data_IF_559479179558
#
_entry.id   IF_559479179558
#
_cell.length_a   1.000
_cell.length_b   1.000
_cell.length_c   1.000
_cell.angle_alpha   90.00
_cell.angle_beta   90.00
_cell.angle_gamma   90.00
#
_symmetry.space_group_name_H-M   'P 1'
#
loop_
_entity.id
_entity.type
_entity.pdbx_description
1 polymer ?
#
# COMPACT_ATOMS: atom_id res chain seq x y z
N UNK A 1 0.72 16.16 14.95
CA UNK A 1 -0.39 16.55 14.58
C UNK A 1 -1.75 15.09 15.02
N UNK A 2 -2.56 15.27 14.69
CA UNK A 2 -3.94 14.67 14.48
C UNK A 2 -3.06 12.69 13.81
N UNK A 3 -3.76 11.89 14.69
CA UNK A 3 -3.69 10.68 13.04
C UNK A 3 -4.57 10.62 12.03
N UNK A 4 -3.90 10.25 10.79
CA UNK A 4 -4.78 10.14 9.69
C UNK A 4 -6.17 10.14 9.79
N UNK A 5 -6.98 10.31 9.23
CA UNK A 5 -8.30 9.47 9.19
C UNK A 5 -8.25 8.26 8.47
N UNK A 6 -8.75 7.00 9.35
CA UNK A 6 -8.74 5.84 8.34
C UNK A 6 -10.14 4.90 8.82
N UNK A 7 -11.01 4.98 7.85
CA UNK A 7 -12.55 4.84 8.32
C UNK A 7 -13.52 3.85 8.52
N UNK A 8 -12.35 2.78 8.02
CA UNK A 8 -12.58 0.77 8.06
C UNK A 8 -11.86 0.59 9.43
N UNK A 9 -10.74 1.08 9.38
CA UNK A 9 -9.57 0.98 10.45
C UNK A 9 -8.74 -0.33 10.21
N UNK A 10 -8.38 -0.13 9.14
CA UNK A 10 -7.43 -1.43 8.87
C UNK A 10 -5.65 -1.11 8.51
N UNK A 11 -5.53 0.25 8.73
CA UNK A 11 -4.30 0.78 9.32
C UNK A 11 -3.44 1.31 7.45
N UNK A 12 -4.71 1.55 6.87
CA UNK A 12 -4.30 2.90 5.49
C UNK A 12 -5.06 3.73 5.91
N UNK A 13 -4.90 5.07 5.49
CA UNK A 13 -5.02 6.24 5.67
C UNK A 13 -6.38 6.70 4.12
N UNK A 14 -7.22 6.96 5.00
CA UNK A 14 -8.84 7.21 3.84
C UNK A 14 -7.92 7.87 2.07
N UNK A 15 -6.84 9.05 2.59
CA UNK A 15 -6.24 9.95 1.42
C UNK A 15 -5.70 9.14 0.49
N UNK A 16 -4.60 7.82 1.24
CA UNK A 16 -3.98 7.49 0.43
C UNK A 16 -4.84 5.95 -0.26
N UNK A 17 -5.87 5.28 0.10
CA UNK A 17 -6.53 4.89 -0.56
C UNK A 17 -7.42 5.35 -1.55
N UNK A 18 -7.69 6.75 -1.73
CA UNK A 18 -8.64 7.39 -2.57
C UNK A 18 -7.28 7.76 -3.50
N UNK A 19 -6.38 8.31 -3.13
CA UNK A 19 -4.79 8.12 -4.11
C UNK A 19 -5.00 6.75 -5.24
N UNK A 20 -5.07 5.75 -4.43
CA UNK A 20 -4.75 4.55 -5.53
C UNK A 20 -6.23 3.61 -5.62
N UNK A 21 -7.54 4.40 -5.54
CA UNK A 21 -8.82 3.98 -6.21
C UNK A 21 -9.29 3.03 -5.27
N UNK A 22 -8.70 2.20 -3.85
CA UNK A 22 -9.32 1.62 -3.23
C UNK A 22 -10.64 2.06 -2.52
N UNK A 23 -11.53 1.54 -2.02
CA UNK A 23 -12.35 1.83 -1.25
C UNK A 23 -11.95 1.70 0.63
N UNK A 24 -12.34 3.65 0.69
CA UNK A 24 -11.62 2.96 2.15
C UNK A 24 -12.87 2.85 3.56
N UNK A 25 -13.91 2.17 2.60
CA UNK A 25 -14.82 1.35 3.57
C UNK A 25 -14.73 -0.07 3.35
N UNK A 26 -13.70 -0.74 2.78
CA UNK A 26 -14.11 -1.85 2.46
C UNK A 26 -12.07 -2.42 3.01
N UNK A 27 -11.97 -2.80 4.53
CA UNK A 27 -10.94 -2.84 5.22
C UNK A 27 -10.17 -4.26 4.26
N UNK A 28 -11.10 -5.21 3.75
CA UNK A 28 -10.16 -6.38 2.69
C UNK A 28 -9.54 -5.59 1.91
N UNK A 29 -8.89 -4.44 1.28
CA UNK A 29 -8.22 -4.08 0.56
C UNK A 29 -6.47 -3.81 1.11
N UNK A 30 -6.94 -3.25 2.52
CA UNK A 30 -5.51 -3.80 3.30
C UNK A 30 -4.63 -5.31 2.54
N UNK A 31 -5.11 -6.48 2.94
CA UNK A 31 -4.68 -7.43 2.69
C UNK A 31 -4.57 -8.16 1.11
N UNK A 32 -5.27 -7.24 0.51
CA UNK A 32 -5.02 -7.48 -1.10
C UNK A 32 -3.25 -6.99 -1.86
N UNK A 33 -2.93 -8.06 -3.08
CA UNK A 33 -2.05 -7.45 -3.63
C UNK A 33 -2.67 -7.16 -5.18
N UNK A 34 -2.89 -6.11 -4.84
CA UNK A 34 -3.42 -5.76 -6.03
C UNK A 34 -3.00 -5.37 -7.56
N UNK A 35 -2.05 -5.01 -7.42
CA UNK A 35 -0.95 -5.72 -8.73
C UNK A 35 -0.23 -6.98 -8.99
N UNK A 36 -0.10 -7.99 -7.85
CA UNK A 36 0.65 -9.46 -8.19
C UNK A 36 1.89 -9.03 -7.90
N UNK A 37 2.55 -8.03 -7.32
CA UNK A 37 4.22 -8.19 -7.42
C UNK A 37 4.45 -9.26 -6.12
N UNK A 38 3.29 -9.29 -4.93
CA UNK A 38 4.34 -9.99 -3.92
C UNK A 38 3.48 -9.34 -2.46
N UNK A 39 3.24 -7.82 -2.65
CA UNK A 39 3.35 -6.70 -1.44
C UNK A 39 1.78 -6.75 -1.39
N UNK A 40 0.96 -6.84 0.01
CA UNK A 40 0.15 -6.34 0.01
C UNK A 40 0.12 -5.08 0.37
N UNK A 41 -1.63 -4.31 -0.26
CA UNK A 41 -1.40 -2.68 -0.19
C UNK A 41 -0.94 -2.01 1.22
N UNK A 42 -1.41 -2.73 2.23
CA UNK A 42 -0.67 -2.23 3.59
C UNK A 42 0.66 -2.36 3.71
N UNK A 43 1.39 -3.54 3.16
CA UNK A 43 2.85 -3.59 3.45
C UNK A 43 3.22 -2.64 2.29
N UNK A 44 2.74 -1.96 1.28
CA UNK A 44 3.39 -1.07 0.29
C UNK A 44 3.09 0.60 1.02
N UNK A 45 1.74 0.87 1.45
CA UNK A 45 1.97 1.91 1.88
C UNK A 45 2.87 2.25 3.28
N UNK A 46 3.32 1.03 4.36
CA UNK A 46 3.95 1.12 4.85
C UNK A 46 5.24 1.45 4.53
N UNK A 47 5.63 0.77 3.49
CA UNK A 47 6.88 0.37 2.45
C UNK A 47 7.03 2.00 1.44
N UNK A 48 6.02 2.54 1.69
CA UNK A 48 5.97 4.08 0.41
C UNK A 48 6.29 3.56 -1.07
N UNK A 49 6.06 2.11 -1.34
CA UNK A 49 5.92 2.12 -2.78
C UNK A 49 4.63 2.06 -3.55
N UNK A 50 3.80 1.69 -4.78
CA UNK A 50 2.52 1.94 -5.32
C UNK A 50 2.14 0.81 -5.48
N UNK A 51 0.80 0.73 -4.80
CA UNK A 51 0.00 -0.63 -4.40
C UNK A 51 -0.90 -1.10 -6.24
N UNK A 52 0.03 -0.19 -7.04
CA UNK A 52 -1.24 -0.48 -8.58
C UNK A 52 -0.08 -0.57 -9.59
N UNK A 53 1.59 -0.76 -9.11
CA UNK A 53 2.50 -0.94 -10.14
C UNK A 53 3.32 -2.16 -9.65
N UNK A 54 3.58 -3.22 -10.72
CA UNK A 54 4.02 -4.28 -10.52
C UNK A 54 5.47 -4.03 -10.71
N UNK A 55 6.37 -4.39 -9.59
CA UNK A 55 7.42 -4.93 -9.15
C UNK A 55 8.47 -5.86 -9.58
N UNK A 56 8.72 -6.46 -10.04
CA UNK A 56 9.57 -7.96 -10.04
C UNK A 56 10.82 -7.60 -9.02
N UNK A 57 10.71 -7.99 -7.77
CA UNK A 57 11.55 -8.02 -6.70
C UNK A 57 12.41 -9.19 -7.31
N UNK A 58 12.65 -9.87 -7.86
CA UNK A 58 13.54 -11.11 -8.27
C UNK A 58 14.81 -10.42 -9.28
N UNK A 59 14.59 -9.48 -9.42
CA UNK A 59 15.44 -8.50 -10.28
C UNK A 59 16.32 -7.59 -8.97
N UNK A 60 17.80 -8.12 -9.12
CA UNK A 60 18.23 -7.03 -7.53
C UNK A 60 18.35 -5.23 -8.00
N UNK A 61 18.65 -5.13 -9.31
CA UNK A 61 18.03 -4.20 -9.86
C UNK A 61 16.84 -3.25 -9.39
N UNK A 62 15.56 -3.59 -8.84
CA UNK A 62 14.45 -3.15 -8.27
C UNK A 62 14.32 -2.92 -6.80
N UNK A 63 15.23 -3.72 -6.20
CA UNK A 63 15.37 -3.50 -4.61
C UNK A 63 15.57 -2.42 -4.48
N UNK A 64 14.54 -1.23 -3.71
CA UNK A 64 14.51 -0.13 -3.18
C UNK A 64 14.47 -0.70 -1.72
N UNK A 65 15.96 0.18 -1.27
CA UNK A 65 16.35 0.39 0.50
C UNK A 65 15.54 1.50 0.69
N UNK A 66 14.30 1.44 1.82
CA UNK A 66 13.61 2.73 2.30
C UNK A 66 14.38 2.98 3.45
N UNK A 67 15.55 2.43 3.96
CA UNK A 67 16.18 3.48 4.96
C UNK A 67 16.90 4.33 4.30
N UNK A 68 16.35 5.60 4.83
CA UNK A 68 17.17 6.90 4.34
C UNK A 68 17.53 7.37 5.67
#
# INVERSE_FOLDING_TARGET
LPAPLDSDSDGMPDAWEKQYRFDPQDASNAAKDEDGDGYTNIEEYLNGTDPTEFVDYTKPGNNVSMLK
#
